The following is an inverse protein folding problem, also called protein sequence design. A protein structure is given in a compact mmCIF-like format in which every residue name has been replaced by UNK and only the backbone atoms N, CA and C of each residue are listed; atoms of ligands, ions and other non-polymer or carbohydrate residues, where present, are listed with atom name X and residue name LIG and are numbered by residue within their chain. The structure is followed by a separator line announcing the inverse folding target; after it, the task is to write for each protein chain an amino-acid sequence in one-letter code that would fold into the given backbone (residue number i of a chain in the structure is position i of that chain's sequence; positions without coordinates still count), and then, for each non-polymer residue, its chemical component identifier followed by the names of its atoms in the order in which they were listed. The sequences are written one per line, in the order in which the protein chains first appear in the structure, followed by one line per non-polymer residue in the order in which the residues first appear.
data_IF_737801040127
#
_entry.id   IF_737801040127
#
_cell.length_a   1.000
_cell.length_b   1.000
_cell.length_c   1.000
_cell.angle_alpha   90.00
_cell.angle_beta   90.00
_cell.angle_gamma   90.00
#
_symmetry.space_group_name_H-M   'P 1'
#
loop_
_entity.id
_entity.type
_entity.pdbx_description
1 polymer ?
#
# COMPACT_ATOMS: atom_id res chain seq x y z
N UNK A 1 1.64 -23.56 -6.26
CA UNK A 1 1.86 -22.50 -7.11
C UNK A 1 1.18 -21.60 -7.74
N UNK A 2 0.61 -20.69 -7.30
CA UNK A 2 -0.23 -19.34 -8.08
C UNK A 2 0.06 -18.82 -9.26
N UNK A 3 -1.03 -19.31 -10.14
CA UNK A 3 -0.70 -18.23 -12.01
C UNK A 3 -1.80 -17.45 -11.48
N UNK A 4 -1.02 -16.49 -12.08
CA UNK A 4 -1.11 -14.99 -12.70
C UNK A 4 -0.82 -14.36 -13.81
N UNK A 5 -2.31 -14.56 -14.87
CA UNK A 5 -2.14 -13.73 -15.80
C UNK A 5 -2.13 -11.87 -15.52
N UNK A 6 -0.88 -11.83 -16.11
CA UNK A 6 -1.07 -10.10 -15.84
C UNK A 6 -0.56 -9.53 -17.21
N UNK A 7 -1.80 -8.18 -16.81
CA UNK A 7 -1.85 -6.79 -18.37
C UNK A 7 -1.41 -5.67 -17.75
N UNK A 8 -0.26 -5.01 -18.55
CA UNK A 8 -0.57 -3.63 -18.44
C UNK A 8 -0.78 -2.94 -19.91
N UNK A 9 -1.78 -2.18 -19.00
CA UNK A 9 -2.75 -1.14 -20.06
C UNK A 9 -2.61 0.67 -20.08
N UNK A 10 -2.37 1.09 -21.16
CA UNK A 10 -2.14 2.53 -20.66
C UNK A 10 -3.28 3.51 -21.71
N UNK A 11 -3.38 4.42 -21.18
CA UNK A 11 -4.74 6.01 -21.18
C UNK A 11 -4.04 6.92 -21.26
N UNK A 12 -4.07 7.58 -21.78
CA UNK A 12 -3.87 9.19 -21.06
C UNK A 12 -5.26 9.89 -21.60
N UNK A 13 -5.60 11.00 -21.05
CA UNK A 13 -6.73 11.30 -20.78
C UNK A 13 -6.20 12.80 -22.11
N UNK A 14 -7.50 13.10 -22.73
CA UNK A 14 -7.29 14.28 -23.37
C UNK A 14 -7.18 15.56 -22.53
N UNK A 15 -6.56 16.92 -23.11
CA UNK A 15 -6.75 18.36 -21.91
C UNK A 15 -8.25 18.49 -22.22
N UNK A 16 -9.00 18.30 -23.25
CA UNK A 16 -10.60 18.67 -23.39
C UNK A 16 -11.22 17.80 -22.41
N UNK A 17 -10.90 16.82 -22.11
CA UNK A 17 -11.81 15.75 -21.14
C UNK A 17 -10.91 15.93 -19.64
N UNK A 18 -10.28 16.42 -19.22
CA UNK A 18 -9.21 16.72 -18.08
C UNK A 18 -10.34 17.97 -17.75
N UNK A 19 -10.33 18.73 -18.51
CA UNK A 19 -10.89 20.34 -18.57
C UNK A 19 -12.40 20.08 -18.44
N UNK A 20 -12.83 20.00 -18.99
CA UNK A 20 -13.96 19.73 -19.15
C UNK A 20 -14.75 18.72 -17.85
N UNK A 21 -14.38 17.56 -17.96
CA UNK A 21 -15.56 16.55 -16.88
C UNK A 21 -14.35 16.58 -15.67
N UNK A 22 -13.40 17.34 -15.24
CA UNK A 22 -13.27 17.37 -14.19
C UNK A 22 -13.72 18.65 -13.71
N UNK A 23 -14.44 19.71 -14.46
CA UNK A 23 -15.23 20.42 -13.67
C UNK A 23 -16.40 20.04 -12.68
N UNK A 24 -16.58 21.14 -11.48
CA UNK A 24 -17.59 21.21 -10.37
C UNK A 24 -19.15 20.35 -11.81
N UNK A 25 -19.05 20.99 -12.50
CA UNK A 25 -20.81 21.10 -13.71
C UNK A 25 -21.61 19.71 -14.27
N UNK A 26 -20.52 18.89 -14.14
CA UNK A 26 -20.85 17.53 -14.67
C UNK A 26 -20.78 16.51 -12.91
N UNK A 27 -22.20 15.52 -12.95
CA UNK A 27 -21.89 14.88 -12.01
C UNK A 27 -20.96 13.54 -11.92
N UNK A 28 -20.35 12.82 -11.36
CA UNK A 28 -19.32 12.27 -10.72
C UNK A 28 -19.93 10.77 -12.02
N UNK A 29 -21.40 10.19 -11.94
CA UNK A 29 -22.18 9.40 -12.63
C UNK A 29 -21.69 9.57 -14.42
N UNK A 30 -21.82 11.12 -14.59
CA UNK A 30 -21.94 11.77 -16.22
C UNK A 30 -20.66 11.73 -16.54
N UNK A 31 -19.72 11.96 -15.73
CA UNK A 31 -18.11 12.07 -15.93
C UNK A 31 -17.55 10.74 -16.72
N UNK A 32 -17.80 9.47 -15.19
CA UNK A 32 -17.77 8.70 -15.42
C UNK A 32 -17.75 7.55 -17.00
N UNK A 33 -19.13 7.63 -17.90
CA UNK A 33 -19.94 7.25 -18.40
C UNK A 33 -18.99 7.89 -19.99
N UNK A 34 -18.67 9.01 -19.93
CA UNK A 34 -17.77 9.72 -21.23
C UNK A 34 -16.51 9.04 -20.84
N UNK A 35 -15.93 9.31 -19.84
CA UNK A 35 -14.26 8.60 -19.41
C UNK A 35 -14.23 6.94 -20.05
N UNK A 36 -15.21 6.34 -19.70
CA UNK A 36 -15.63 4.42 -19.62
C UNK A 36 -15.20 4.83 -21.14
N UNK A 37 -16.36 5.55 -22.01
CA UNK A 37 -16.33 5.42 -23.76
C UNK A 37 -15.12 5.91 -24.12
N UNK A 38 -14.68 6.75 -23.64
CA UNK A 38 -12.96 6.88 -24.23
C UNK A 38 -12.19 6.18 -23.91
N UNK A 39 -12.09 5.66 -22.73
CA UNK A 39 -10.88 4.47 -22.61
C UNK A 39 -10.98 3.10 -23.15
N UNK A 40 -12.33 2.58 -23.27
CA UNK A 40 -12.40 1.81 -24.37
C UNK A 40 -11.76 1.90 -25.57
N UNK A 41 -12.19 3.28 -26.48
CA UNK A 41 -11.84 2.91 -27.68
C UNK A 41 -10.11 3.86 -27.68
N UNK A 42 -9.34 4.06 -26.75
CA UNK A 42 -8.40 4.18 -26.95
C UNK A 42 -7.20 3.77 -25.64
N UNK A 43 -7.68 3.04 -24.96
CA UNK A 43 -6.56 2.35 -24.24
C UNK A 43 -5.70 1.11 -25.10
N UNK A 44 -4.41 1.09 -24.40
CA UNK A 44 -3.45 0.04 -24.93
C UNK A 44 -3.12 -0.86 -24.74
N UNK A 45 -2.66 -1.75 -24.88
CA UNK A 45 -2.25 -3.26 -24.05
C UNK A 45 -0.75 -2.66 -24.20
N UNK A 46 0.35 -2.56 -23.47
CA UNK A 46 1.25 -2.60 -23.85
C UNK A 46 1.95 -3.64 -23.54
N UNK A 47 2.17 -4.75 -21.89
CA UNK A 47 2.50 -5.65 -21.92
C UNK A 47 2.15 -6.69 -21.50
N UNK A 48 2.07 -8.11 -21.68
CA UNK A 48 0.94 -9.09 -21.09
C UNK A 48 2.09 -10.37 -20.73
N UNK A 49 2.06 -10.84 -19.42
CA UNK A 49 2.81 -11.73 -19.27
C UNK A 49 1.77 -13.23 -18.32
N UNK A 50 2.06 -14.06 -18.36
CA UNK A 50 2.09 -15.38 -17.02
C UNK A 50 2.77 -15.55 -16.11
N UNK A 51 2.29 -15.58 -14.82
CA UNK A 51 3.54 -15.64 -13.87
C UNK A 51 3.15 -16.63 -12.45
N UNK A 52 4.21 -17.24 -12.28
CA UNK A 52 3.84 -18.41 -11.14
C UNK A 52 4.27 -17.74 -9.80
N UNK A 53 3.15 -17.47 -8.57
CA UNK A 53 3.82 -16.83 -6.89
C UNK A 53 3.69 -18.16 -6.53
N UNK A 54 5.02 -18.21 -5.21
CA UNK A 54 5.00 -19.31 -4.23
C UNK A 54 3.67 -18.62 -3.48
N UNK A 55 3.16 -19.49 -2.48
CA UNK A 55 2.15 -19.44 -1.70
C UNK A 55 3.42 -18.31 -0.43
N UNK A 56 4.18 -18.80 -0.13
CA UNK A 56 5.16 -17.84 0.87
C UNK A 56 5.44 -16.60 0.61
N UNK A 57 5.30 -16.08 -0.84
CA UNK A 57 5.54 -14.96 -1.43
C UNK A 57 4.25 -14.22 -1.10
N UNK A 58 3.07 -14.58 -1.26
CA UNK A 58 1.68 -14.24 -0.71
C UNK A 58 2.03 -13.95 0.88
N UNK A 59 1.82 -14.92 1.98
CA UNK A 59 2.19 -14.68 2.84
C UNK A 59 2.98 -13.66 3.95
N UNK A 60 4.14 -13.51 3.27
CA UNK A 60 4.86 -12.60 3.44
C UNK A 60 4.30 -11.37 3.07
N UNK A 61 3.97 -10.84 1.97
CA UNK A 61 3.47 -9.75 1.14
C UNK A 61 2.05 -8.92 1.83
N UNK A 62 1.44 -10.37 2.55
CA UNK A 62 0.34 -9.82 3.17
C UNK A 62 0.34 -9.13 4.79
N UNK A 63 2.28 -9.05 5.07
CA UNK A 63 2.07 -8.48 6.49
C UNK A 63 2.71 -6.96 5.81
N UNK A 64 3.02 -6.51 4.74
CA UNK A 64 3.97 -5.26 4.04
C UNK A 64 2.64 -4.15 3.10
N UNK A 65 1.71 -4.86 2.65
CA UNK A 65 0.79 -4.03 1.79
C UNK A 65 -1.18 -4.03 1.91
N UNK A 66 -1.20 -4.96 2.53
CA UNK A 66 -2.59 -4.12 3.24
C UNK A 66 -2.50 -3.49 4.19
N UNK A 67 -3.77 -2.90 4.35
CA UNK A 67 -4.62 -2.00 5.32
C UNK A 67 -4.64 -3.13 6.65
N UNK A 68 -5.46 -4.17 5.97
CA UNK A 68 -5.20 -4.96 7.43
C UNK A 68 -4.35 -6.28 6.64
N UNK A 69 -3.46 -6.31 7.66
CA UNK A 69 -3.25 -8.42 7.34
C UNK A 69 -3.76 -9.05 8.16
N UNK A 70 -4.24 -9.95 7.15
CA UNK A 70 -4.97 -11.67 7.81
C UNK A 70 -4.72 -12.60 7.87
N UNK A 71 -4.69 -13.33 8.49
CA UNK A 71 -3.93 -14.89 9.24
C UNK A 71 -3.37 -15.54 7.95
N UNK A 72 -3.62 -15.87 6.91
CA UNK A 72 -3.71 -16.49 5.82
C UNK A 72 -4.65 -16.30 4.75
N UNK A 73 -4.65 -15.33 3.95
CA UNK A 73 -5.30 -14.79 2.91
C UNK A 73 -5.92 -16.06 1.75
N UNK A 74 -4.69 -16.94 1.73
CA UNK A 74 -4.99 -18.16 0.43
C UNK A 74 -6.01 -18.90 1.25
N UNK A 75 -5.91 -19.48 2.54
CA UNK A 75 -6.47 -20.50 2.59
C UNK A 75 -7.90 -20.15 3.44
N UNK A 76 -8.27 -18.47 3.61
CA UNK A 76 -9.29 -17.80 3.77
C UNK A 76 -10.37 -18.05 2.54
N UNK A 77 -9.72 -17.67 1.00
CA UNK A 77 -10.01 -18.19 0.12
C UNK A 77 -10.90 -19.13 -0.51
N UNK A 78 -10.56 -20.04 0.21
CA UNK A 78 -10.99 -21.53 -0.15
C UNK A 78 -12.26 -21.86 0.80
N UNK A 79 -12.72 -21.09 1.64
CA UNK A 79 -13.57 -21.20 2.53
C UNK A 79 -14.92 -19.90 2.21
N UNK A 80 -14.52 -19.03 1.34
CA UNK A 80 -14.82 -17.57 1.41
C UNK A 80 -16.26 -17.82 0.39
N UNK A 81 -16.92 -18.46 -0.05
CA UNK A 81 -18.01 -19.09 -0.03
C UNK A 81 -19.27 -19.31 0.80
N UNK A 82 -18.38 -20.11 1.73
CA UNK A 82 -19.12 -20.33 3.10
C UNK A 82 -19.25 -19.30 3.32
N UNK A 83 -18.45 -18.68 3.84
CA UNK A 83 -18.69 -17.38 4.89
C UNK A 83 -19.16 -16.34 4.30
N UNK A 84 -19.52 -15.72 3.17
CA UNK A 84 -20.07 -15.29 2.37
C UNK A 84 -21.63 -15.84 2.25
N UNK A 85 -21.96 -16.73 2.34
CA UNK A 85 -23.05 -16.81 2.56
C UNK A 85 -23.78 -17.64 3.80
N UNK A 86 -22.34 -17.15 4.55
CA UNK A 86 -23.34 -16.98 6.16
C UNK A 86 -23.28 -18.51 6.33
N UNK A 87 -22.62 -19.73 5.78
CA UNK A 87 -22.77 -20.99 6.37
C UNK A 87 -21.57 -21.09 7.56
N UNK A 88 -20.50 -20.35 7.41
CA UNK A 88 -19.49 -20.12 8.39
C UNK A 88 -19.15 -19.14 8.84
N UNK A 89 -18.59 -19.07 10.37
CA UNK A 89 -18.33 -17.89 10.86
C UNK A 89 -17.11 -17.25 10.31
N UNK A 90 -16.56 -16.40 10.58
CA UNK A 90 -14.71 -16.08 9.92
C UNK A 90 -14.49 -16.30 11.23
N UNK A 91 -13.15 -16.68 10.90
CA UNK A 91 -12.07 -17.20 12.61
C UNK A 91 -11.37 -16.32 12.95
N UNK A 92 -11.32 -15.29 12.17
CA UNK A 92 -9.98 -14.07 12.86
C UNK A 92 -10.46 -12.73 11.87
N UNK A 93 -11.22 -12.00 12.65
CA UNK A 93 -11.15 -10.18 12.12
C UNK A 93 -9.98 -9.53 12.49
N UNK A 94 -8.87 -10.33 11.79
CA UNK A 94 -7.92 -9.57 12.05
C UNK A 94 -7.63 -7.51 12.11
N UNK A 95 -7.59 -8.01 13.36
CA UNK A 95 -7.23 -6.23 13.22
C UNK A 95 -5.54 -5.52 14.06
N UNK A 96 -5.60 -5.20 12.66
CA UNK A 96 -3.82 -4.78 12.84
C UNK A 96 -3.85 -3.24 12.55
N UNK A 97 -4.27 -2.50 14.15
CA UNK A 97 -3.84 -1.18 14.13
C UNK A 97 -2.01 -1.44 14.45
N UNK A 98 -1.46 -0.27 13.39
CA UNK A 98 0.66 -0.63 13.29
C UNK A 98 0.87 0.05 14.91
N UNK A 99 -0.39 1.00 15.42
CA UNK A 99 -0.30 1.39 16.77
C UNK A 99 -1.08 1.82 17.72
N UNK A 100 -2.21 1.14 17.61
CA UNK A 100 -3.72 1.84 18.48
C UNK A 100 -3.79 3.31 18.51
N UNK A 101 -3.14 4.32 17.76
CA UNK A 101 -3.09 5.74 17.88
C UNK A 101 -4.55 6.46 16.87
N UNK A 102 -4.72 5.67 15.97
CA UNK A 102 -5.78 5.28 15.09
C UNK A 102 -6.86 4.68 15.95
N UNK A 103 -8.14 4.80 16.17
CA UNK A 103 -9.53 4.19 15.96
C UNK A 103 -9.50 3.68 14.83
N UNK A 104 -10.00 2.72 14.32
CA UNK A 104 -10.55 1.98 13.22
C UNK A 104 -12.16 2.41 14.05
N UNK A 105 -12.60 3.81 13.50
CA UNK A 105 -14.04 3.73 14.04
C UNK A 105 -14.86 3.05 14.45
N UNK A 106 -15.13 1.68 15.79
CA UNK A 106 -15.96 1.24 15.84
C UNK A 106 -17.46 1.84 15.48
N UNK A 107 -17.90 2.51 14.88
CA UNK A 107 -19.06 2.80 14.35
C UNK A 107 -19.11 2.92 12.78
N UNK A 108 -18.22 2.41 12.45
CA UNK A 108 -17.89 1.51 10.84
C UNK A 108 -17.81 0.39 10.95
N UNK A 109 -18.92 -0.18 11.19
CA UNK A 109 -19.56 -1.28 11.07
C UNK A 109 -19.39 -1.90 9.96
N UNK A 110 -18.12 -2.79 9.18
CA UNK A 110 -19.11 -4.12 8.45
C UNK A 110 -18.05 -3.55 6.94
N UNK A 111 -16.79 -2.95 6.76
CA UNK A 111 -16.14 -3.41 5.95
C UNK A 111 -15.09 -4.70 6.80
N UNK A 112 -15.75 -5.89 7.12
CA UNK A 112 -14.55 -6.71 6.83
C UNK A 112 -13.59 -6.71 5.70
N UNK A 113 -12.68 -6.57 5.81
CA UNK A 113 -11.49 -6.27 4.31
C UNK A 113 -11.45 -7.93 3.94
N UNK A 114 -12.26 -7.74 2.54
CA UNK A 114 -12.34 -9.04 1.97
C UNK A 114 -11.17 -10.14 1.86
N UNK A 115 -11.15 -11.25 2.22
CA UNK A 115 -9.45 -12.12 1.80
C UNK A 115 -9.46 -11.65 0.35
N UNK A 116 -9.89 -11.70 -0.48
CA UNK A 116 -10.62 -10.78 -2.05
C UNK A 116 -9.66 -9.29 -1.94
N UNK A 117 -9.86 -8.54 -1.02
CA UNK A 117 -9.84 -7.18 -1.40
C UNK A 117 -7.93 -7.32 -0.65
N UNK A 118 -7.65 -7.81 0.72
CA UNK A 118 -6.43 -8.09 0.77
C UNK A 118 -4.89 -8.33 -0.24
N UNK A 119 -5.61 -9.99 -1.10
CA UNK A 119 -5.33 -10.29 -1.98
C UNK A 119 -4.92 -9.64 -2.83
N UNK A 120 -6.20 -8.51 -3.26
CA UNK A 120 -6.07 -7.37 -4.52
C UNK A 120 -4.66 -6.19 -4.10
N UNK A 121 -4.96 -5.59 -2.70
CA UNK A 121 -3.50 -5.48 -2.34
C UNK A 121 -2.42 -5.48 -2.36
N UNK A 122 -2.13 -6.84 -1.70
CA UNK A 122 -0.99 -7.44 -1.83
C UNK A 122 -0.41 -7.82 -3.64
N UNK A 123 -1.21 -7.89 -4.47
CA UNK A 123 -1.00 -7.98 -5.94
C UNK A 123 -0.98 -6.36 -6.49
N UNK A 124 -1.47 -5.77 -5.70
CA UNK A 124 -0.89 -4.55 -6.09
C UNK A 124 0.75 -3.74 -6.28
N UNK A 125 0.55 -4.33 -4.49
CA UNK A 125 2.15 -4.04 -3.70
C UNK A 125 3.39 -4.68 -4.68
N UNK A 126 3.41 -5.70 -4.99
CA UNK A 126 4.19 -6.67 -5.26
C UNK A 126 4.41 -6.33 -6.92
N UNK A 127 3.05 -6.62 -7.38
CA UNK A 127 3.38 -5.81 -9.07
C UNK A 127 4.24 -4.05 -8.89
N UNK A 128 3.65 -3.50 -8.39
CA UNK A 128 4.24 -1.93 -7.74
C UNK A 128 5.76 -2.14 -7.72
N UNK A 129 6.30 -2.93 -6.59
CA UNK A 129 7.45 -2.89 -6.60
C UNK A 129 8.12 -3.53 -7.84
N UNK A 130 7.79 -3.55 -8.71
CA UNK A 130 8.77 -4.92 -10.11
C UNK A 130 8.39 -3.56 -11.12
N UNK A 131 7.35 -2.94 -11.06
CA UNK A 131 7.04 -1.92 -12.64
C UNK A 131 6.88 -0.66 -12.38
N UNK A 132 6.99 -0.17 -11.15
CA UNK A 132 6.74 1.30 -11.17
C UNK A 132 7.85 1.69 -10.48
N UNK A 133 7.75 1.49 -8.88
CA UNK A 133 8.89 1.81 -8.48
C UNK A 133 9.69 0.71 -7.23
N UNK A 134 10.63 0.46 -6.65
CA UNK A 134 10.95 -0.61 -5.69
C UNK A 134 10.82 -0.13 -4.59
N UNK A 135 10.26 1.01 -3.95
CA UNK A 135 9.90 1.44 -2.61
C UNK A 135 8.78 2.20 -2.59
N UNK A 136 7.30 1.38 -1.67
CA UNK A 136 6.45 2.61 -0.89
C UNK A 136 6.88 3.57 -0.06
N UNK A 137 6.33 4.93 -0.92
CA UNK A 137 6.63 6.45 0.06
C UNK A 137 5.60 6.19 1.51
N UNK A 138 4.55 6.18 0.55
CA UNK A 138 3.64 5.86 1.55
C UNK A 138 2.49 4.91 1.33
N UNK A 139 1.74 4.08 2.63
CA UNK A 139 0.24 3.64 2.13
C UNK A 139 -0.49 4.39 3.04
N UNK A 140 -1.31 4.20 1.88
CA UNK A 140 -2.48 5.28 2.74
C UNK A 140 -3.45 3.97 3.34
N UNK A 141 -4.39 4.59 4.48
CA UNK A 141 -5.22 3.69 4.98
C UNK A 141 -6.05 3.68 4.75
N UNK A 142 -7.43 2.98 4.19
CA UNK A 142 -8.93 3.24 4.00
C UNK A 142 -8.98 4.22 3.20
N UNK A 143 -8.05 5.46 2.69
CA UNK A 143 -8.05 6.56 1.92
C UNK A 143 -7.78 5.97 0.29
N UNK A 144 -8.10 6.63 -0.22
CA UNK A 144 -7.62 7.02 -2.05
C UNK A 144 -6.52 8.27 -1.77
N UNK A 145 -5.00 7.30 -2.31
CA UNK A 145 -5.17 6.01 -2.62
C UNK A 145 -4.20 5.16 -1.99
N UNK A 146 -4.31 3.70 -2.23
CA UNK A 146 -4.03 2.63 -1.41
C UNK A 146 -2.62 2.87 -1.15
N UNK A 147 -1.30 3.27 -2.50
CA UNK A 147 -0.03 3.17 -2.29
C UNK A 147 0.57 4.64 -3.36
N UNK A 148 1.32 5.30 -2.81
CA UNK A 148 2.28 6.26 -3.22
C UNK A 148 3.54 5.79 -3.27
N UNK A 149 4.40 5.81 -4.41
CA UNK A 149 5.25 6.00 -4.58
C UNK A 149 6.27 6.98 -5.05
N UNK A 150 7.44 7.74 -4.39
CA UNK A 150 8.36 8.46 -5.17
C UNK A 150 9.00 8.20 -6.55
N UNK A 151 8.66 8.62 -7.39
CA UNK A 151 9.58 8.39 -8.87
C UNK A 151 10.91 9.05 -9.02
N UNK A 152 12.00 8.30 -9.38
CA UNK A 152 13.44 9.66 -9.81
C UNK A 152 13.16 10.48 -10.27
N UNK A 153 12.08 11.28 -10.40
CA UNK A 153 12.18 12.46 -11.14
C UNK A 153 11.85 13.43 -10.13
N UNK A 154 11.63 12.99 -8.76
CA UNK A 154 10.83 13.67 -7.76
C UNK A 154 9.00 13.98 -7.88
N UNK A 155 8.60 12.79 -8.95
CA UNK A 155 7.26 12.93 -9.20
C UNK A 155 6.38 11.90 -8.69
N UNK A 156 5.41 11.51 -8.58
CA UNK A 156 4.39 10.59 -7.34
C UNK A 156 3.61 9.51 -8.83
N UNK A 157 3.74 8.16 -8.23
CA UNK A 157 2.70 7.43 -8.95
C UNK A 157 1.62 6.58 -7.48
N UNK A 158 0.34 7.55 -7.76
CA UNK A 158 -0.45 6.74 -7.06
C UNK A 158 -1.22 5.62 -7.35
N UNK A 159 -1.33 4.64 -6.61
CA UNK A 159 -1.79 3.22 -7.10
C UNK A 159 -2.80 2.83 -6.14
N UNK A 160 -4.04 2.63 -6.64
CA UNK A 160 -5.39 2.46 -6.09
C UNK A 160 -5.60 1.00 -6.48
N UNK A 161 -5.77 0.07 -5.44
CA UNK A 161 -6.29 -0.93 -6.06
C UNK A 161 -7.41 -1.71 -5.59
N UNK A 162 -8.27 -2.37 -6.56
CA UNK A 162 -9.44 -3.29 -6.80
C UNK A 162 -9.44 -4.49 -6.67
N UNK A 163 -10.30 -5.40 -6.05
CA UNK A 163 -10.26 -7.07 -6.24
C UNK A 163 -12.09 -7.57 -6.22
N UNK A 164 -11.88 -8.41 -6.95
CA UNK A 164 -13.48 -9.11 -7.16
C UNK A 164 -12.98 -10.57 -7.84
N UNK A 165 -14.64 -11.56 -7.56
CA UNK A 165 -14.39 -12.50 -8.01
C UNK A 165 -15.56 -12.90 -8.91
N UNK A 166 -16.28 -11.68 -8.89
CA UNK A 166 -17.21 -11.84 -10.43
C UNK A 166 -17.11 -12.02 -11.68
N UNK A 167 -17.34 -12.38 -12.77
CA UNK A 167 -17.46 -12.36 -14.19
C UNK A 167 -17.53 -10.46 -14.03
N UNK A 168 -16.41 -9.65 -15.11
CA UNK A 168 -16.71 -8.39 -15.44
C UNK A 168 -17.65 -8.51 -16.12
N UNK A 169 -18.50 -9.33 -17.36
CA UNK A 169 -19.23 -9.29 -18.00
C UNK A 169 -19.62 -10.46 -18.36
N UNK A 170 -21.11 -11.32 -17.36
CA UNK A 170 -21.66 -12.79 -17.79
C UNK A 170 -22.33 -12.67 -18.89
N UNK A 171 -22.67 -11.91 -19.89
CA UNK A 171 -23.70 -11.80 -20.24
C UNK A 171 -23.37 -11.10 -22.30
N UNK A 172 -22.28 -10.39 -21.94
CA UNK A 172 -21.55 -9.95 -23.52
C UNK A 172 -19.72 -10.44 -23.52
N UNK A 173 -19.51 -10.64 -24.45
CA UNK A 173 -17.98 -11.42 -24.89
C UNK A 173 -17.55 -9.70 -25.13
N UNK A 174 -17.06 -9.04 -23.85
CA UNK A 174 -16.26 -7.55 -23.69
C UNK A 174 -14.84 -8.24 -24.24
N UNK A 175 -14.55 -7.46 -25.34
CA UNK A 175 -12.88 -7.47 -25.49
C UNK A 175 -12.08 -6.48 -24.98
N UNK A 176 -10.64 -6.59 -25.28
CA UNK A 176 -9.57 -5.72 -24.66
C UNK A 176 -9.78 -5.36 -23.44
N UNK A 177 -9.68 -4.13 -22.22
CA UNK A 177 -9.21 -3.93 -21.45
C UNK A 177 -11.13 -4.51 -20.44
N UNK A 178 -11.95 -4.46 -20.90
CA UNK A 178 -13.17 -4.97 -20.35
C UNK A 178 -13.46 -6.38 -20.60
N UNK A 179 -12.52 -7.22 -21.19
CA UNK A 179 -12.52 -8.89 -20.67
C UNK A 179 -12.26 -8.60 -19.33
N UNK A 180 -11.32 -7.83 -18.78
CA UNK A 180 -10.48 -8.17 -17.48
C UNK A 180 -11.14 -7.33 -16.48
N UNK A 181 -11.71 -5.92 -16.82
CA UNK A 181 -12.42 -5.33 -15.51
C UNK A 181 -13.87 -5.15 -15.74
N UNK A 182 -14.81 -5.15 -14.76
CA UNK A 182 -16.03 -4.55 -14.73
C UNK A 182 -16.21 -3.22 -15.42
N UNK A 183 -17.08 -3.12 -16.05
CA UNK A 183 -17.65 -1.25 -16.03
C UNK A 183 -17.67 -0.54 -15.35
N UNK A 184 -18.49 -0.83 -14.30
CA UNK A 184 -18.73 0.11 -13.17
C UNK A 184 -17.62 0.30 -12.39
N UNK A 185 -16.63 -0.85 -12.17
CA UNK A 185 -15.33 -0.73 -11.70
C UNK A 185 -14.52 0.35 -12.27
N UNK A 186 -14.34 -0.10 -13.81
CA UNK A 186 -13.38 1.32 -14.32
C UNK A 186 -14.05 2.69 -14.12
N UNK A 187 -15.54 2.53 -14.39
CA UNK A 187 -15.89 3.80 -14.45
C UNK A 187 -15.31 4.82 -12.96
N UNK A 188 -15.51 3.68 -11.65
CA UNK A 188 -15.15 4.52 -10.65
C UNK A 188 -13.70 5.22 -10.93
N UNK A 189 -13.22 4.48 -10.67
CA UNK A 189 -11.58 4.42 -10.43
C UNK A 189 -10.84 6.02 -11.78
N UNK A 190 -11.47 5.61 -13.12
CA UNK A 190 -11.63 6.62 -13.89
C UNK A 190 -11.52 8.18 -13.36
N UNK A 191 -12.89 8.36 -12.58
CA UNK A 191 -13.22 9.44 -12.59
C UNK A 191 -12.42 9.52 -10.96
N UNK A 192 -12.09 9.12 -10.15
CA UNK A 192 -10.75 9.28 -8.73
C UNK A 192 -9.37 9.82 -9.70
N UNK A 193 -9.31 9.00 -10.77
CA UNK A 193 -7.84 9.15 -11.63
C UNK A 193 -8.27 10.96 -11.69
N UNK A 194 -8.99 10.94 -12.75
CA UNK A 194 -9.08 12.27 -13.42
C UNK A 194 -9.19 13.61 -12.34
N UNK A 195 -10.13 13.38 -11.19
CA UNK A 195 -10.10 14.28 -10.15
C UNK A 195 -8.03 14.52 -9.77
N UNK A 196 -7.60 13.30 -9.58
CA UNK A 196 -6.48 13.64 -8.68
C UNK A 196 -4.91 14.28 -10.10
N UNK A 197 -5.50 13.41 -11.20
CA UNK A 197 -4.51 14.78 -12.44
C UNK A 197 -4.89 15.96 -12.84
N UNK A 198 -6.17 16.17 -12.60
CA UNK A 198 -6.55 18.34 -12.63
C UNK A 198 -5.62 18.60 -11.49
N UNK A 199 -5.71 18.23 -10.38
CA UNK A 199 -4.72 18.48 -9.20
C UNK A 199 -3.53 18.58 -9.50
N UNK A 200 -2.59 17.30 -9.65
CA UNK A 200 -1.84 16.92 -10.00
C UNK A 200 -1.09 16.54 -11.26
N UNK A 201 -1.16 17.23 -12.53
CA UNK A 201 -0.72 16.51 -13.76
C UNK A 201 0.54 15.69 -13.90
N UNK A 202 1.14 15.79 -13.19
CA UNK A 202 2.88 15.18 -12.95
C UNK A 202 2.64 14.23 -12.72
N UNK A 203 1.92 13.82 -12.17
CA UNK A 203 1.72 12.41 -11.06
C UNK A 203 1.69 11.29 -12.23
N UNK A 204 1.51 10.11 -11.87
CA UNK A 204 0.66 8.95 -12.70
C UNK A 204 -0.37 8.56 -11.77
N UNK A 205 -1.44 8.38 -12.49
CA UNK A 205 -2.46 7.25 -11.72
C UNK A 205 -2.18 5.72 -11.84
N UNK A 206 -2.31 4.85 -10.90
CA UNK A 206 -2.41 3.75 -11.61
C UNK A 206 -3.69 2.44 -10.51
N UNK A 207 -4.63 2.27 -11.65
CA UNK A 207 -5.87 1.58 -11.01
C UNK A 207 -5.55 -0.21 -11.05
N UNK A 208 -5.32 -0.98 -10.24
CA UNK A 208 -5.19 -1.75 -10.13
C UNK A 208 -5.97 -2.81 -9.90
N UNK A 209 -6.80 -4.00 -10.43
CA UNK A 209 -7.95 -4.84 -10.62
C UNK A 209 -7.21 -6.03 -10.66
N UNK A 210 -7.35 -6.91 -9.40
CA UNK A 210 -7.07 -8.33 -8.91
C UNK A 210 -8.36 -9.38 -8.67
N UNK A 211 -8.71 -10.08 -10.35
CA UNK A 211 -9.82 -10.82 -10.45
C UNK A 211 -9.20 -11.95 -9.83
N UNK A 212 -10.32 -12.61 -9.45
CA UNK A 212 -9.82 -14.17 -8.29
C UNK A 212 -10.65 -14.99 -9.68
N UNK A 213 -10.12 -15.86 -10.27
CA UNK A 213 -10.99 -16.90 -11.39
C UNK A 213 -10.89 -18.13 -10.60
N UNK A 214 -9.81 -18.27 -9.40
CA UNK A 214 -10.57 -20.13 -8.77
C UNK A 214 -9.52 -19.95 -7.71
N UNK A 215 -10.09 -20.33 -6.76
CA UNK A 215 -9.15 -20.52 -5.62
C UNK A 215 -8.92 -22.28 -5.63
N UNK A 216 -8.81 -23.12 -6.34
CA UNK A 216 -8.00 -24.57 -6.47
C UNK A 216 -8.63 -25.05 -8.13
N UNK A 217 -7.07 -25.47 -8.92
CA UNK A 217 -5.54 -24.04 -8.05
C UNK A 217 -6.43 -22.90 -8.32
N UNK A 218 -5.58 -22.37 -7.30
CA UNK A 218 -5.67 -20.66 -7.10
C UNK A 218 -4.95 -20.22 -8.30
N UNK A 219 -6.02 -19.25 -9.19
CA UNK A 219 -5.92 -18.29 -10.40
C UNK A 219 -6.33 -17.00 -10.31
N UNK A 220 -5.32 -15.62 -10.42
CA UNK A 220 -5.50 -14.57 -10.39
C UNK A 220 -5.13 -13.64 -12.01
N UNK A 221 -6.24 -13.31 -12.08
CA UNK A 221 -5.74 -12.07 -13.27
C UNK A 221 -5.69 -10.76 -12.57
N UNK A 222 -4.81 -10.37 -13.10
CA UNK A 222 -4.59 -8.53 -12.33
C UNK A 222 -3.77 -7.79 -13.64
N UNK A 223 -4.26 -6.99 -13.62
CA UNK A 223 -4.78 -5.74 -14.73
C UNK A 223 -4.10 -4.10 -14.29
N UNK A 224 -3.62 -3.97 -14.44
CA UNK A 224 -3.06 -2.21 -14.01
C UNK A 224 -3.07 -1.59 -15.70
N UNK A 225 -3.78 -0.51 -15.26
CA UNK A 225 -3.94 0.81 -15.84
C UNK A 225 -3.00 1.90 -15.57
N UNK A 226 -2.57 1.97 -16.48
CA UNK A 226 -1.55 3.32 -16.40
C UNK A 226 -2.45 4.72 -16.89
N UNK A 227 -2.61 5.74 -16.01
CA UNK A 227 -3.55 6.72 -16.32
C UNK A 227 -2.49 7.98 -16.15
N UNK A 228 -2.10 8.64 -17.75
CA UNK A 228 -1.56 9.64 -18.04
C UNK A 228 -2.30 11.28 -17.88
N UNK A 229 -1.93 12.20 -17.77
CA UNK A 229 -2.46 13.67 -18.08
C UNK A 229 -1.50 13.34 -19.75
N UNK A 230 -2.39 14.48 -20.27
CA UNK A 230 -1.33 14.82 -21.83
C UNK A 230 -0.41 15.89 -21.04
N UNK A 231 0.70 15.67 -22.19
CA UNK A 231 2.04 16.57 -22.11
C UNK A 231 1.72 17.79 -21.72
N UNK A 232 0.90 18.30 -22.74
CA UNK A 232 0.66 20.29 -22.53
C UNK A 232 0.10 20.32 -21.19
N UNK A 233 -0.28 19.58 -20.19
CA UNK A 233 -0.59 19.86 -19.09
C UNK A 233 0.74 19.28 -17.86
N UNK A 234 1.51 18.92 -18.63
CA UNK A 234 2.49 18.48 -17.40
C UNK A 234 3.61 19.37 -17.96
N UNK A 235 3.85 20.21 -19.02
CA UNK A 235 4.86 21.17 -19.29
C UNK A 235 4.82 22.55 -18.65
N UNK A 236 3.67 22.73 -17.76
CA UNK A 236 3.43 24.05 -17.12
C UNK A 236 4.35 23.99 -15.59
N UNK A 237 4.97 22.83 -15.45
CA UNK A 237 5.54 22.74 -13.33
C UNK A 237 6.30 22.39 -13.54
N UNK A 238 7.28 22.70 -13.15
CA UNK A 238 8.98 22.24 -12.13
C UNK A 238 8.41 21.02 -10.88
N UNK A 239 9.31 20.87 -9.80
CA UNK A 239 8.83 19.88 -9.07
C UNK A 239 7.49 21.00 -8.45
N UNK A 240 6.55 20.56 -8.65
CA UNK A 240 5.76 21.53 -7.69
C UNK A 240 5.31 21.18 -6.35
N UNK A 241 4.54 22.01 -5.29
CA UNK A 241 4.36 21.32 -4.21
C UNK A 241 3.69 20.15 -4.11
N UNK A 242 4.51 19.59 -3.03
CA UNK A 242 4.00 17.83 -2.49
C UNK A 242 2.63 17.72 -2.33
N UNK A 243 1.80 17.02 -3.04
CA UNK A 243 0.30 16.71 -3.13
C UNK A 243 -0.34 16.66 -1.69
N UNK A 244 -1.11 17.12 -1.43
CA UNK A 244 -1.87 16.82 -0.07
C UNK A 244 -1.91 16.01 0.35
N UNK A 245 -2.31 14.62 -0.23
CA UNK A 245 -2.52 13.60 -0.04
C UNK A 245 -1.17 12.51 0.10
N UNK A 246 0.26 13.22 -0.19
CA UNK A 246 1.39 12.41 0.27
C UNK A 246 1.75 13.13 1.25
N UNK A 247 1.55 14.61 1.50
CA UNK A 247 1.41 15.09 3.08
C UNK A 247 0.64 14.53 3.72
N UNK A 248 -0.26 14.48 3.96
CA UNK A 248 -0.98 13.44 4.83
C UNK A 248 -0.56 11.97 5.65
N UNK A 249 -0.03 11.47 4.48
CA UNK A 249 0.71 10.43 4.10
C UNK A 249 1.89 10.16 5.10
N UNK A 250 2.90 11.20 4.78
CA UNK A 250 3.93 11.18 5.04
C UNK A 250 4.12 11.60 6.63
N UNK A 251 2.82 12.42 6.88
CA UNK A 251 2.21 12.98 8.79
C UNK A 251 2.25 11.77 9.23
N UNK A 252 1.09 10.70 8.85
CA UNK A 252 0.58 9.31 9.53
C UNK A 252 2.25 8.87 9.60
N UNK A 253 2.99 8.60 8.88
CA UNK A 253 4.37 7.75 8.82
C UNK A 253 5.54 8.47 9.85
N UNK A 254 5.66 9.60 9.77
CA UNK A 254 6.24 10.35 10.99
C UNK A 254 5.85 9.85 11.90
N UNK A 255 4.57 10.19 12.34
CA UNK A 255 4.08 9.81 14.10
C UNK A 255 4.44 8.49 14.20
N UNK A 256 4.17 7.37 13.15
CA UNK A 256 4.35 6.17 13.27
C UNK A 256 5.86 5.79 13.95
N UNK A 257 6.83 6.37 12.97
CA UNK A 257 8.36 7.02 13.36
C UNK A 257 8.33 6.73 14.69
N UNK A 258 7.92 8.02 15.17
CA UNK A 258 7.81 8.80 16.23
C UNK A 258 7.69 7.91 17.85
N UNK A 259 6.66 7.19 17.20
CA UNK A 259 6.15 6.14 18.53
C UNK A 259 6.62 4.85 18.46
N UNK A 260 7.69 4.59 17.47
CA UNK A 260 8.63 4.04 17.96
C UNK A 260 9.58 3.84 18.53
N UNK A 261 10.23 5.35 18.86
CA UNK A 261 10.87 5.61 19.77
C UNK A 261 10.48 6.12 21.44
N UNK A 262 9.26 5.38 21.52
CA UNK A 262 8.49 5.60 22.91
C UNK A 262 8.93 4.42 24.03
N UNK A 263 9.73 4.73 25.24
CA UNK A 263 9.79 3.76 26.00
C UNK A 263 9.08 2.78 26.32
N UNK A 264 9.04 1.72 26.91
CA UNK A 264 7.81 0.49 27.60
C UNK A 264 7.31 1.72 28.66
N UNK A 265 7.91 2.26 29.25
CA UNK A 265 7.77 3.04 31.37
C UNK A 265 6.60 3.79 30.52
N UNK A 266 7.16 4.68 29.35
CA UNK A 266 6.23 5.91 28.71
C UNK A 266 4.84 5.13 28.33
N UNK A 267 5.05 3.90 27.65
CA UNK A 267 3.63 3.49 27.35
C UNK A 267 3.01 3.03 28.54
N UNK A 268 3.31 2.78 29.74
CA UNK A 268 2.86 1.76 30.77
C UNK A 268 1.84 3.61 31.40
N UNK A 269 2.14 4.42 31.29
CA UNK A 269 1.87 5.35 32.34
C UNK A 269 0.86 6.04 31.06
N UNK A 270 0.32 5.60 30.28
CA UNK A 270 -0.68 5.75 28.94
C UNK A 270 -1.76 4.66 29.73
N UNK A 271 -1.50 3.35 30.05
CA UNK A 271 -2.50 2.63 30.24
C UNK A 271 -3.25 2.88 31.47
N UNK A 272 -2.25 3.79 32.57
CA UNK A 272 -2.44 4.10 33.73
C UNK A 272 -3.43 5.36 33.76
N UNK A 273 -3.07 6.26 33.07
CA UNK A 273 -4.30 7.76 33.32
C UNK A 273 -3.81 8.44 31.85
N UNK A 274 -4.93 7.67 31.00
CA UNK A 274 -5.03 8.12 29.69
C UNK A 274 -4.99 9.82 28.92
N UNK A 275 -5.25 10.67 29.76
CA UNK A 275 -5.81 11.95 29.42
C UNK A 275 -4.63 12.66 29.81
N UNK A 276 -3.74 12.42 30.78
CA UNK A 276 -2.62 12.99 31.28
C UNK A 276 -1.56 13.26 30.21
N UNK A 277 -1.57 11.63 30.02
CA UNK A 277 -0.71 10.60 29.14
C UNK A 277 -0.71 11.16 28.12
N UNK A 278 -1.77 11.73 27.02
CA UNK A 278 -1.92 12.04 25.87
C UNK A 278 -1.45 13.70 25.62
N UNK A 279 -1.72 14.10 26.71
CA UNK A 279 -1.27 15.51 26.72
C UNK A 279 0.23 15.46 26.62
N UNK A 280 0.99 14.79 27.37
CA UNK A 280 2.23 14.92 27.60
C UNK A 280 2.87 14.06 26.38
N UNK A 281 2.16 13.08 26.13
CA UNK A 281 2.47 12.20 24.95
C UNK A 281 2.62 13.04 23.64
N UNK A 282 1.59 13.68 23.25
CA UNK A 282 1.85 14.19 22.30
C UNK A 282 2.61 14.96 22.01
N UNK A 283 3.41 16.14 23.01
CA UNK A 283 4.29 17.32 23.22
C UNK A 283 5.67 16.23 23.14
N UNK A 284 5.73 14.74 23.76
CA UNK A 284 6.85 13.91 23.06
C UNK A 284 6.95 13.31 21.77
N UNK A 285 5.45 13.38 20.91
CA UNK A 285 5.94 12.90 19.70
C UNK A 285 5.80 13.88 18.99
N UNK A 286 5.60 15.56 18.87
CA UNK A 286 5.87 16.37 18.23
C UNK A 286 7.89 16.32 18.64
N UNK A 287 8.13 16.46 19.65
CA UNK A 287 10.03 16.59 19.39
C UNK A 287 10.21 15.72 19.03
N UNK A 288 9.64 14.25 18.98
CA UNK A 288 10.70 13.12 17.89
C UNK A 288 10.10 13.34 16.65
N UNK A 289 9.22 13.68 15.96
CA UNK A 289 8.66 13.86 14.88
C UNK A 289 9.29 15.08 14.11
N UNK A 290 9.89 16.27 14.47
CA UNK A 290 10.80 17.04 13.78
C UNK A 290 12.26 16.58 13.34
N UNK A 291 12.61 15.35 14.45
CA UNK A 291 13.91 14.82 13.60
C UNK A 291 13.32 13.44 12.49
N UNK A 292 12.46 13.16 12.44
CA UNK A 292 11.94 12.48 11.23
C UNK A 292 11.41 13.39 9.95
N UNK A 293 11.21 14.35 9.86
CA UNK A 293 10.88 15.40 8.89
C UNK A 293 11.72 15.29 7.70
N UNK A 294 13.17 16.21 7.92
CA UNK A 294 14.25 15.68 6.73
C UNK A 294 14.82 14.52 5.96
N UNK A 295 14.34 13.35 6.71
CA UNK A 295 14.99 11.78 5.91
C UNK A 295 13.64 11.70 5.32
N UNK A 296 12.29 11.71 5.80
CA UNK A 296 11.09 11.65 5.17
C UNK A 296 10.91 12.37 3.97
N UNK A 297 11.51 13.74 3.46
CA UNK A 297 11.16 14.50 2.24
C UNK A 297 12.52 14.44 1.89
N UNK A 298 13.67 13.68 2.24
CA UNK A 298 14.91 13.23 1.38
C UNK A 298 14.03 12.15 0.11
N UNK A 299 13.61 10.93 0.73
CA UNK A 299 12.96 9.97 0.38
C UNK A 299 11.71 10.30 -0.29
N UNK A 300 11.06 11.42 0.09
CA UNK A 300 9.67 11.99 -0.97
C UNK A 300 10.09 12.24 -2.17
N UNK A 301 10.96 13.20 -1.84
CA UNK A 301 11.66 14.36 -3.24
C UNK A 301 13.11 13.74 -3.64
N UNK A 302 13.36 12.73 -3.65
CA UNK A 302 14.78 12.22 -3.96
C UNK A 302 15.55 12.90 -3.95
N UNK A 303 15.89 13.77 -2.66
CA UNK A 303 17.12 14.93 -2.45
C UNK A 303 16.85 15.98 -3.37
N UNK A 304 15.70 16.35 -3.95
CA UNK A 304 15.35 17.49 -3.89
C UNK A 304 14.64 18.19 -3.14
N UNK A 305 15.16 19.29 -3.18
CA UNK A 305 14.20 20.25 -2.03
C UNK A 305 13.04 21.24 -2.87
N UNK A 306 12.46 21.45 -2.47
CA UNK A 306 11.10 22.50 -2.27
C UNK A 306 11.06 23.29 -1.39
N UNK A 307 10.90 24.73 -1.63
CA UNK A 307 10.43 25.50 -0.57
C UNK A 307 9.20 26.05 -0.12
N UNK A 308 9.05 26.11 0.68
CA UNK A 308 8.37 25.71 1.99
C UNK A 308 7.35 23.71 2.19
N UNK A 309 8.28 22.76 1.59
CA UNK A 309 8.04 20.96 1.82
C UNK A 309 7.97 21.10 3.27
N UNK A 310 9.14 21.70 4.19
CA UNK A 310 9.29 21.44 5.44
C UNK A 310 8.01 21.86 6.49
N UNK A 311 7.16 23.32 6.31
CA UNK A 311 6.57 23.91 6.79
C UNK A 311 5.19 23.05 6.61
N UNK A 312 5.03 23.09 5.28
CA UNK A 312 3.81 21.90 4.64
C UNK A 312 3.90 20.69 5.56
N UNK A 313 4.39 19.85 5.36
CA UNK A 313 4.77 18.49 6.28
C UNK A 313 4.60 19.16 7.56
N UNK A 314 5.06 19.83 8.41
CA UNK A 314 4.93 20.03 9.59
C UNK A 314 3.61 20.75 10.04
N UNK A 315 2.99 21.43 8.78
CA UNK A 315 1.74 21.24 9.69
C UNK A 315 0.33 20.77 9.54
N UNK A 316 0.73 19.57 8.80
CA UNK A 316 -0.13 18.67 8.49
C UNK A 316 0.48 17.37 9.58
N UNK A 317 1.67 17.10 10.15
CA UNK A 317 1.67 16.98 11.32
C UNK A 317 0.99 17.03 12.82
N UNK A 318 1.10 18.46 12.46
CA UNK A 318 0.35 19.41 13.71
C UNK A 318 -0.95 19.21 13.48
N UNK A 319 -1.86 19.38 12.67
CA UNK A 319 -3.49 19.11 12.49
C UNK A 319 -3.55 17.25 12.89
N UNK A 320 -3.03 16.73 11.97
CA UNK A 320 -2.80 15.48 12.56
C UNK A 320 -2.88 15.25 13.94
N UNK A 321 -2.06 15.25 15.06
CA UNK A 321 -1.75 15.54 16.36
C UNK A 321 -2.59 16.26 17.35
N UNK A 322 -3.59 16.85 16.62
CA UNK A 322 -4.49 17.88 17.73
C UNK A 322 -6.08 17.10 17.33
N UNK A 323 -5.81 16.34 16.15
CA UNK A 323 -6.85 15.58 15.73
C UNK A 323 -6.94 14.08 16.68
N UNK A 324 -5.41 13.45 17.22
CA UNK A 324 -5.38 12.61 18.04
C UNK A 324 -5.72 13.02 19.47
N UNK A 325 -5.36 14.51 19.99
CA UNK A 325 -5.86 15.19 21.46
C UNK A 325 -7.42 15.09 21.24
N UNK A 326 -8.13 15.48 20.52
CA UNK A 326 -9.02 15.97 20.55
C UNK A 326 -9.97 14.95 20.60
N UNK A 327 -9.96 13.40 19.29
CA UNK A 327 -10.35 12.09 19.45
C UNK A 327 -10.11 11.93 20.62
N UNK A 328 -9.06 11.54 21.84
CA UNK A 328 -8.59 11.07 22.86
C UNK A 328 -9.83 11.59 23.98
N UNK A 329 -10.49 12.32 23.74
CA UNK A 329 -11.48 12.86 25.07
C UNK A 329 -13.18 12.10 24.79
N UNK A 330 -13.29 10.96 23.44
CA UNK A 330 -13.76 9.75 23.76
C UNK A 330 -13.77 8.93 23.22
N UNK A 331 -12.27 8.37 23.57
CA UNK A 331 -12.07 6.62 23.30
C UNK A 331 -11.61 6.37 25.04
N UNK A 332 -11.76 4.59 24.99
CA UNK A 332 -11.74 3.82 26.11
C UNK A 332 -10.12 3.33 25.76
N UNK A 333 -9.49 2.70 26.74
CA UNK A 333 -8.09 2.68 27.13
C UNK A 333 -7.64 1.33 26.32
N UNK A 334 -8.77 0.54 25.65
CA UNK A 334 -8.24 -1.36 25.55
C UNK A 334 -7.25 -1.29 23.93
N UNK A 335 -6.89 -0.10 23.63
CA UNK A 335 -6.76 -0.17 21.91
C UNK A 335 -5.21 0.01 21.66
N UNK A 336 -4.24 0.16 23.01
CA UNK A 336 -2.80 0.19 22.17
C UNK A 336 -1.94 -0.58 22.42
N UNK A 337 -2.33 -1.93 22.30
CA UNK A 337 -1.25 -3.30 22.11
C UNK A 337 -1.01 -3.79 21.61
N UNK A 338 -1.86 -3.89 20.14
CA UNK A 338 -1.77 -4.48 19.11
C UNK A 338 -0.57 -4.22 18.34
N UNK A 339 0.23 -2.80 18.16
CA UNK A 339 1.19 -2.05 17.82
C UNK A 339 2.66 -3.20 18.12
N UNK A 340 2.88 -2.87 19.69
CA UNK A 340 4.08 -3.36 19.95
C UNK A 340 4.62 -4.82 19.66
N UNK A 341 4.34 -5.46 19.02
CA UNK A 341 4.84 -6.79 18.31
C UNK A 341 5.36 -6.39 17.21
N UNK A 342 4.88 -5.71 16.32
CA UNK A 342 6.01 -5.17 14.82
C UNK A 342 6.90 -4.07 14.95
N UNK A 343 6.45 -2.90 16.14
CA UNK A 343 7.83 -1.95 16.75
C UNK A 343 9.14 -2.97 17.19
N UNK A 344 8.60 -3.55 17.77
CA UNK A 344 10.11 -4.91 18.71
C UNK A 344 10.45 -5.28 18.00
N UNK A 345 9.66 -6.19 16.44
CA UNK A 345 10.39 -6.56 15.63
C UNK A 345 11.35 -5.75 14.79
N UNK A 346 10.70 -4.96 14.44
CA UNK A 346 11.33 -3.66 13.69
C UNK A 346 12.46 -3.32 14.54
N UNK A 347 12.80 -3.06 15.45
CA UNK A 347 14.15 -2.66 16.04
C UNK A 347 14.95 -3.82 16.30
N UNK A 348 14.30 -4.74 16.39
CA UNK A 348 15.81 -6.37 16.10
C UNK A 348 15.97 -6.39 14.82
N UNK A 349 14.77 -5.83 13.63
CA UNK A 349 15.24 -6.32 12.49
C UNK A 349 15.90 -5.16 11.68
N UNK A 350 16.32 -4.02 12.12
CA UNK A 350 17.14 -2.81 12.09
C UNK A 350 18.32 -3.28 12.20
N UNK A 351 18.96 -4.25 13.03
CA UNK A 351 20.29 -4.68 12.34
C UNK A 351 20.68 -5.57 11.24
N UNK A 352 19.62 -6.02 10.94
CA UNK A 352 19.56 -6.90 9.75
C UNK A 352 19.84 -8.29 9.90
N UNK A 353 19.08 -8.48 10.87
CA UNK A 353 18.81 -9.88 11.74
C UNK A 353 17.58 -9.94 11.34
N UNK A 354 17.05 -11.50 10.99
CA UNK A 354 15.96 -11.81 11.11
C UNK A 354 15.12 -11.97 12.47
N UNK A 355 14.02 -10.85 11.99
CA UNK A 355 13.23 -10.85 13.86
C UNK A 355 12.18 -11.66 13.36
N UNK A 356 11.53 -12.16 14.71
CA UNK A 356 10.24 -13.19 14.77
C UNK A 356 9.08 -12.83 14.57
N UNK A 357 8.40 -12.37 13.66
CA UNK A 357 6.77 -12.04 13.79
C UNK A 357 5.34 -12.57 14.10
N UNK A 358 5.57 -13.60 13.61
CA UNK A 358 4.21 -14.57 14.06
C UNK A 358 4.40 -15.76 13.48
N UNK A 359 3.62 -17.04 14.21
CA UNK A 359 3.43 -18.45 13.64
C UNK A 359 2.48 -18.36 12.34
N UNK A 360 2.99 -19.34 11.29
CA UNK A 360 1.53 -19.32 9.57
C UNK A 360 2.01 -20.86 9.74
N UNK A 361 0.97 -21.83 10.26
CA UNK A 361 1.06 -22.92 10.66
C UNK A 361 1.84 -23.94 11.33
N UNK A 362 2.55 -24.47 10.74
CA UNK A 362 3.95 -25.40 11.34
C UNK A 362 5.37 -24.50 11.41
N UNK A 363 5.58 -23.31 10.59
CA UNK A 363 6.31 -22.29 10.73
C UNK A 363 6.33 -20.88 11.04
N UNK A 364 7.83 -19.84 11.40
CA UNK A 364 7.28 -18.92 11.59
C UNK A 364 8.01 -17.87 10.20
N UNK A 365 6.50 -16.71 10.38
CA UNK A 365 7.65 -15.70 10.14
C UNK A 365 7.91 -14.54 10.31
N UNK A 366 9.14 -14.23 9.27
CA UNK A 366 10.11 -13.54 10.16
C UNK A 366 10.22 -11.89 9.04
N UNK A 367 10.83 -11.30 9.93
CA UNK A 367 10.85 -9.87 9.07
C UNK A 367 12.43 -9.19 9.50
N UNK A 368 13.17 -8.61 8.12
CA UNK A 368 15.02 -8.45 9.02
C UNK A 368 14.89 -6.59 7.58
N UNK A 369 15.29 -5.93 8.31
CA UNK A 369 14.91 -4.52 7.23
C UNK A 369 16.53 -4.19 6.60
N UNK A 370 16.52 -3.71 5.86
CA UNK A 370 16.91 -3.40 4.64
C UNK A 370 18.12 -2.32 5.12
N UNK A 371 19.33 -2.70 5.13
CA UNK A 371 20.50 -1.45 5.56
C UNK A 371 20.47 -0.26 4.60
N UNK A 372 20.78 1.05 4.59
CA UNK A 372 20.65 2.26 4.00
C UNK A 372 21.43 1.86 2.44
N UNK A 373 22.35 1.32 2.59
CA UNK A 373 23.33 1.15 1.27
C UNK A 373 22.83 0.10 0.66
N UNK A 374 22.33 -1.13 1.16
CA UNK A 374 21.32 -2.09 0.32
C UNK A 374 19.91 -1.25 -0.64
N UNK A 375 19.43 -0.55 0.36
CA UNK A 375 18.38 0.38 -0.21
C UNK A 375 18.80 1.32 -1.33
N UNK A 376 19.89 1.98 -1.32
CA UNK A 376 20.35 2.48 -2.28
C UNK A 376 20.85 2.10 -3.35
N UNK A 377 21.92 0.99 -3.40
CA UNK A 377 21.81 0.29 -4.20
C UNK A 377 21.04 -0.14 -4.99
N UNK A 378 19.89 -0.67 -4.65
CA UNK A 378 18.77 -1.39 -5.40
C UNK A 378 18.09 -0.22 -6.26
N UNK A 379 17.94 1.05 -5.24
CA UNK A 379 17.29 2.49 -5.96
C UNK A 379 18.26 2.77 -7.41
N UNK A 380 19.38 2.42 -7.04
CA UNK A 380 20.35 3.05 -8.31
C UNK A 380 20.10 2.03 -9.64
N UNK A 381 20.09 0.42 -9.34
CA UNK A 381 19.97 -0.76 -10.10
C UNK A 381 19.20 -1.13 -10.21
N UNK A 382 18.18 -0.61 -9.93
CA UNK A 382 16.55 -0.96 -10.26
C UNK A 382 16.08 -0.87 -11.72
N UNK A 383 15.13 -1.41 -12.16
CA UNK A 383 14.67 -1.03 -13.62
C UNK A 383 13.53 -1.59 -13.48
N UNK A 384 12.19 -1.01 -13.82
CA UNK A 384 11.15 -1.78 -14.19
C UNK A 384 11.04 -3.20 -15.14
N UNK A 385 10.45 -3.87 -14.13
CA UNK A 385 10.55 -5.40 -15.03
C UNK A 385 8.96 -6.42 -14.52
N UNK A 386 8.15 -6.04 -15.06
CA UNK A 386 7.10 -6.92 -14.47
C UNK A 386 6.92 -8.37 -14.12
N UNK A 387 7.91 -8.92 -15.19
CA UNK A 387 8.27 -10.30 -15.10
C UNK A 387 9.04 -10.38 -13.73
N UNK A 388 9.54 -9.40 -13.61
CA UNK A 388 10.35 -9.78 -11.89
C UNK A 388 9.62 -10.07 -10.60
N UNK A 389 8.13 -9.73 -11.11
CA UNK A 389 7.25 -9.82 -9.66
C UNK A 389 7.27 -11.03 -8.80
N UNK A 390 7.59 -11.97 -9.47
CA UNK A 390 7.46 -13.44 -8.50
C UNK A 390 8.79 -13.37 -8.23
N UNK A 391 10.01 -12.98 -8.24
CA UNK A 391 11.26 -13.03 -7.97
C UNK A 391 11.44 -12.90 -6.36
N UNK A 392 12.33 -14.13 -6.54
CA UNK A 392 12.86 -14.05 -4.69
C UNK A 392 13.81 -12.60 -4.69
N UNK A 393 14.07 -12.16 -3.66
CA UNK A 393 15.32 -11.27 -3.51
C UNK A 393 16.69 -12.26 -2.99
N UNK A 394 16.53 -13.20 -2.38
CA UNK A 394 17.73 -14.13 -1.94
C UNK A 394 17.44 -15.24 -1.34
N UNK A 395 18.32 -15.64 -0.29
CA UNK A 395 17.95 -16.81 0.42
C UNK A 395 18.80 -16.84 1.80
N UNK A 396 18.72 -17.05 3.27
CA UNK A 396 19.23 -17.26 4.27
C UNK A 396 18.83 -18.85 4.89
N UNK A 397 19.81 -19.83 4.69
CA UNK A 397 19.61 -21.36 4.85
C UNK A 397 18.91 -21.67 4.44
N UNK A 398 18.77 -21.67 2.91
CA UNK A 398 17.75 -22.20 1.64
C UNK A 398 16.36 -22.04 1.99
N UNK A 399 16.20 -20.50 2.85
CA UNK A 399 14.49 -20.50 2.76
C UNK A 399 14.55 -19.17 2.30
N UNK A 400 13.71 -18.87 0.95
CA UNK A 400 13.60 -17.89 -0.23
C UNK A 400 13.38 -16.22 0.74
N UNK A 401 14.43 -15.29 0.46
CA UNK A 401 13.68 -13.74 0.99
C UNK A 401 12.95 -13.15 -0.02
N UNK A 402 11.66 -12.37 0.55
CA UNK A 402 10.88 -11.91 -0.29
C UNK A 402 11.05 -10.20 0.35
N UNK A 403 11.17 -9.50 -0.94
CA UNK A 403 11.02 -8.19 -0.83
C UNK A 403 9.63 -7.48 -0.41
N UNK A 404 8.86 -7.28 0.63
CA UNK A 404 7.81 -6.72 0.72
C UNK A 404 7.97 -5.32 1.21
N UNK A 405 6.95 -4.06 0.58
CA UNK A 405 6.78 -2.95 1.24
C UNK A 405 7.89 -2.09 2.32
N UNK A 406 9.00 -1.90 1.60
CA UNK A 406 10.42 -1.79 2.41
C UNK A 406 11.52 -2.89 3.11
N UNK A 407 10.88 -3.55 3.01
CA UNK A 407 11.65 -4.71 4.02
C UNK A 407 11.77 -6.39 3.10
N UNK A 408 12.71 -7.06 3.95
CA UNK A 408 12.63 -8.50 4.00
C UNK A 408 11.87 -9.75 4.43
N UNK A 409 11.33 -10.37 4.34
CA UNK A 409 10.51 -11.48 4.98
C UNK A 409 10.82 -12.93 4.59
N UNK A 410 11.07 -13.73 5.50
CA UNK A 410 10.96 -15.09 5.59
C UNK A 410 9.91 -16.32 6.18
N UNK A 411 9.67 -17.02 5.59
CA UNK A 411 8.89 -18.16 5.78
C UNK A 411 9.52 -19.35 5.91
N UNK A 412 9.93 -19.70 7.10
CA UNK A 412 10.98 -21.19 7.62
C UNK A 412 10.76 -21.26 8.85
N UNK A 413 11.46 -21.91 8.94
CA UNK A 413 11.82 -23.28 10.50
C UNK A 413 11.87 -21.63 11.37
N UNK A 414 11.61 -21.89 12.63
CA UNK A 414 12.06 -21.20 13.79
C UNK A 414 13.30 -21.27 14.07
N UNK A 415 14.55 -21.76 13.84
CA UNK A 415 15.85 -22.01 14.01
C UNK A 415 16.26 -20.68 13.32
N UNK A 416 15.42 -20.22 11.93
CA UNK A 416 15.87 -18.92 11.44
C UNK A 416 16.12 -17.18 12.14
N UNK A 417 15.54 -17.50 13.72
CA UNK A 417 15.71 -16.50 14.67
C UNK A 417 17.05 -15.22 14.91
N UNK A 418 16.65 -14.43 14.64
CA UNK A 418 18.56 -14.34 14.70
C UNK A 418 19.62 -14.17 13.71
N UNK A 419 19.13 -14.87 12.33
CA UNK A 419 20.16 -15.03 11.54
C UNK A 419 20.49 -13.73 10.57
N UNK A 420 21.21 -13.72 10.10
CA UNK A 420 21.65 -12.08 9.60
C UNK A 420 21.71 -12.73 8.06
N UNK A 421 21.30 -11.27 7.34
CA UNK A 421 20.84 -11.46 5.97
C UNK A 421 21.74 -10.75 5.08
N UNK A 422 22.82 -10.79 5.83
CA UNK A 422 24.11 -9.97 4.95
C UNK A 422 25.03 -11.08 4.36
N UNK A 423 24.88 -10.12 2.85
CA UNK A 423 25.77 -11.06 1.93
C UNK A 423 25.07 -11.94 0.89
N UNK A 424 23.78 -12.62 1.33
CA UNK A 424 22.92 -13.36 0.31
C UNK A 424 22.83 -12.99 -1.47
N UNK A 425 23.21 -11.78 -1.94
CA UNK A 425 22.50 -11.54 -3.07
C UNK A 425 23.80 -11.68 -3.80
N UNK A 426 22.60 -12.81 -4.71
CA UNK A 426 23.16 -13.14 -5.90
C UNK A 426 21.77 -14.56 -6.71
N UNK A 427 21.10 -14.04 -7.52
CA UNK A 427 20.40 -14.81 -8.25
C UNK A 427 19.39 -13.99 -9.20
#
# INVERSE_FOLDING_TARGET
MIKVAFQHWQYTFTAEILRRYGSRHYSRLEAGRVLLDNARGVSKLSTECELQFSPDQILCANEAFPGLAIADPLADLEIWDEWKNGARAFPYPGRYSKLGITSLDDNDNTTIHSSIEVIGEIMAGIFSQAGICPWVLVRVVQNWPDLIFAQPNGMYSFVESQAFSADPDPYQRSEGLLSRVSEQLLRQDLVDAMQQLNSDPCGTVWNVFTRVLSVSPTQFEVTFLEINAPEELKQVRGLGPIPGVVLEGLARRAVDQAVTKLSADQIERFEKNPKMAIDQTVALLRNNVDSEIPELLAEARRGQSGAGDFDALQFEIHQLLNRIENDSSRASVGRFNIGRRLSSAKAAAASGELAFLREVHDRALFLADLPWESRRQITTDWQPAWEGANRQYGQVDNVPLWRCGGALFALGPAQLAGRHVGNSVCG
#
